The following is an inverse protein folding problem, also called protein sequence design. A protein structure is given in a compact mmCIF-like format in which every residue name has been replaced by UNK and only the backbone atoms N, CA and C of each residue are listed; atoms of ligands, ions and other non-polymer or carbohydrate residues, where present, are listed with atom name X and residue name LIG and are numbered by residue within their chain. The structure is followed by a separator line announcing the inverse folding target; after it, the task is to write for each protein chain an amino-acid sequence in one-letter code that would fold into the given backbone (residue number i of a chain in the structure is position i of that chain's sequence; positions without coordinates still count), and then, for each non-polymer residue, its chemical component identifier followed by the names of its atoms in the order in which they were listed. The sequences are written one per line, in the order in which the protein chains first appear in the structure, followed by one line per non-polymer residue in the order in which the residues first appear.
data_IF_900893781215
#
_entry.id   IF_900893781215
#
_cell.length_a   1.000
_cell.length_b   1.000
_cell.length_c   1.000
_cell.angle_alpha   90.00
_cell.angle_beta   90.00
_cell.angle_gamma   90.00
#
_symmetry.space_group_name_H-M   'P 1'
#
loop_
_entity.id
_entity.type
_entity.pdbx_description
1 polymer ?
#
# COMPACT_ATOMS: atom_id res chain seq x y z
N UNK A 1 -17.26 -18.86 -12.56
CA UNK A 1 -17.95 -18.51 -13.91
C UNK A 1 -17.39 -17.98 -15.11
N UNK A 2 -16.03 -17.05 -14.94
CA UNK A 2 -15.16 -16.95 -16.03
C UNK A 2 -14.40 -17.52 -16.53
N UNK A 3 -14.07 -18.57 -15.50
CA UNK A 3 -13.12 -20.10 -16.19
C UNK A 3 -13.86 -20.77 -16.93
N UNK A 4 -15.11 -20.76 -16.79
CA UNK A 4 -16.29 -21.58 -17.36
C UNK A 4 -16.41 -20.99 -19.29
N UNK A 5 -16.75 -19.77 -18.99
CA UNK A 5 -16.70 -19.22 -20.33
C UNK A 5 -15.15 -18.94 -21.23
N UNK A 6 -14.52 -18.84 -20.51
CA UNK A 6 -13.23 -19.01 -21.07
C UNK A 6 -11.93 -19.43 -21.44
N UNK A 7 -12.37 -21.09 -20.59
CA UNK A 7 -11.11 -22.58 -20.58
C UNK A 7 -10.36 -21.60 -19.58
N UNK A 8 -10.43 -22.48 -18.34
CA UNK A 8 -8.78 -22.76 -17.81
C UNK A 8 -9.55 -23.72 -16.03
N UNK A 9 -8.31 -23.89 -15.08
CA UNK A 9 -9.01 -24.67 -14.20
C UNK A 9 -8.36 -24.32 -13.24
N UNK A 10 -8.68 -24.12 -12.14
CA UNK A 10 -8.56 -23.45 -10.67
C UNK A 10 -7.38 -24.51 -9.85
N UNK A 11 -6.30 -24.90 -9.70
CA UNK A 11 -5.45 -25.77 -9.46
C UNK A 11 -4.76 -25.78 -8.21
N UNK A 12 -5.33 -24.11 -7.11
CA UNK A 12 -5.70 -24.44 -5.77
C UNK A 12 -5.92 -23.11 -4.77
N UNK A 13 -6.28 -22.95 -3.79
CA UNK A 13 -6.20 -21.96 -3.07
C UNK A 13 -5.64 -21.88 -1.86
N UNK A 14 -5.03 -20.52 -1.76
CA UNK A 14 -4.20 -19.93 -0.59
C UNK A 14 -4.78 -18.81 0.15
N UNK A 15 -4.67 -18.60 1.28
CA UNK A 15 -4.90 -17.26 2.19
C UNK A 15 -3.60 -16.80 2.10
N UNK A 16 -3.37 -15.05 1.85
CA UNK A 16 -2.63 -14.58 1.93
C UNK A 16 -1.77 -14.78 2.88
N UNK A 17 -1.87 -15.49 4.27
CA UNK A 17 -0.92 -15.36 5.41
C UNK A 17 0.45 -16.71 4.72
N UNK A 18 -0.32 -17.56 4.04
CA UNK A 18 0.35 -18.29 3.36
C UNK A 18 1.51 -17.79 2.43
N UNK A 19 0.85 -17.53 1.09
CA UNK A 19 1.50 -17.27 -0.17
C UNK A 19 1.94 -15.76 -0.62
N UNK A 20 1.19 -15.30 0.37
CA UNK A 20 1.82 -13.66 0.12
C UNK A 20 2.36 -13.30 1.78
N UNK A 21 3.31 -13.90 2.29
CA UNK A 21 4.10 -13.40 3.29
C UNK A 21 5.12 -12.19 3.19
N UNK A 22 5.50 -11.69 3.95
CA UNK A 22 6.28 -10.07 3.93
C UNK A 22 7.79 -10.74 5.16
N UNK A 23 7.70 -11.56 5.55
CA UNK A 23 8.13 -11.18 7.24
C UNK A 23 9.44 -12.60 7.02
N UNK A 24 9.64 -13.04 5.91
CA UNK A 24 10.34 -14.30 6.03
C UNK A 24 10.11 -15.33 6.56
N UNK A 25 8.97 -15.54 6.84
CA UNK A 25 8.73 -17.16 7.31
C UNK A 25 7.79 -17.97 6.86
N UNK A 26 9.85 -18.29 5.97
CA UNK A 26 9.64 -19.32 4.56
C UNK A 26 8.31 -20.51 5.23
N UNK A 27 8.16 -21.20 5.81
CA UNK A 27 7.35 -22.44 6.22
C UNK A 27 6.02 -22.01 5.95
N UNK A 28 5.92 -20.49 5.75
CA UNK A 28 4.38 -20.77 5.72
C UNK A 28 4.18 -19.92 3.94
N UNK A 29 5.13 -19.63 3.14
CA UNK A 29 5.30 -19.65 2.06
C UNK A 29 5.75 -21.29 1.69
N UNK A 30 6.67 -22.03 2.02
CA UNK A 30 6.25 -23.62 1.58
C UNK A 30 5.47 -24.20 1.31
N UNK A 31 4.18 -23.89 2.48
CA UNK A 31 2.68 -24.75 2.18
C UNK A 31 2.13 -24.23 1.25
N UNK A 32 2.28 -22.75 0.95
CA UNK A 32 1.26 -22.57 -0.84
C UNK A 32 2.46 -23.11 -1.68
N UNK A 33 3.48 -23.34 -1.70
CA UNK A 33 4.89 -24.21 -2.81
C UNK A 33 4.50 -25.45 -2.55
N UNK A 34 4.82 -26.43 -1.81
CA UNK A 34 4.06 -27.43 -1.80
C UNK A 34 2.80 -27.57 -2.32
N UNK A 35 1.59 -26.91 -2.61
CA UNK A 35 0.49 -26.86 -3.11
C UNK A 35 0.84 -26.93 -4.10
N UNK A 36 0.91 -25.97 -4.74
CA UNK A 36 1.47 -25.37 -5.91
C UNK A 36 2.41 -26.37 -6.92
N UNK A 37 3.41 -27.11 -6.30
CA UNK A 37 4.54 -27.67 -7.27
C UNK A 37 4.30 -28.86 -7.27
N UNK A 38 3.96 -29.50 -5.80
CA UNK A 38 4.10 -31.03 -5.73
C UNK A 38 2.57 -31.38 -5.24
N UNK A 39 1.82 -30.44 -5.28
CA UNK A 39 0.33 -30.93 -5.22
C UNK A 39 0.12 -31.73 -3.89
N UNK A 40 0.75 -31.38 -2.80
CA UNK A 40 0.89 -31.73 -1.51
C UNK A 40 0.34 -30.34 -0.51
N UNK A 41 -0.88 -30.19 -0.27
CA UNK A 41 -1.30 -29.58 0.34
C UNK A 41 -2.04 -29.87 2.24
N UNK A 42 -1.73 -29.08 3.22
CA UNK A 42 -1.76 -29.48 4.89
C UNK A 42 -3.84 -28.80 4.81
N UNK A 43 -4.24 -28.18 3.68
CA UNK A 43 -5.83 -28.22 3.60
C UNK A 43 -6.32 -29.26 2.56
N UNK A 44 -5.45 -29.67 1.77
CA UNK A 44 -6.40 -31.47 1.78
C UNK A 44 -5.91 -31.14 0.02
N UNK A 45 -7.05 -31.60 -0.25
CA UNK A 45 -7.46 -31.98 -1.73
C UNK A 45 -8.76 -32.31 -1.95
N UNK A 46 -9.41 -31.29 -2.62
CA UNK A 46 -11.10 -31.01 -3.19
C UNK A 46 -11.71 -30.87 -4.79
N UNK A 47 -12.40 -31.56 -4.83
CA UNK A 47 -13.37 -31.30 -6.36
C UNK A 47 -13.76 -29.70 -6.09
N UNK A 48 -14.62 -29.79 -4.97
CA UNK A 48 -15.33 -28.25 -5.55
C UNK A 48 -14.59 -27.34 -4.33
N UNK A 49 -13.72 -26.55 -4.71
CA UNK A 49 -13.31 -25.17 -4.08
C UNK A 49 -14.01 -24.43 -3.61
N UNK A 50 -15.29 -24.01 -4.10
CA UNK A 50 -16.67 -22.71 -3.19
C UNK A 50 -16.97 -23.54 -2.07
N UNK A 51 -17.29 -24.87 -2.04
CA UNK A 51 -17.87 -25.48 -1.19
C UNK A 51 -16.57 -25.59 0.08
N UNK A 52 -15.57 -25.76 -0.18
CA UNK A 52 -14.14 -25.77 0.00
C UNK A 52 -14.18 -24.34 1.51
N UNK A 53 -14.25 -23.52 0.54
CA UNK A 53 -13.86 -22.12 0.93
C UNK A 53 -15.63 -21.62 2.00
N UNK A 54 -16.25 -22.21 1.33
CA UNK A 54 -17.85 -22.13 2.66
C UNK A 54 -17.45 -22.50 3.55
N UNK A 55 -16.98 -23.82 3.67
CA UNK A 55 -16.69 -24.71 5.05
C UNK A 55 -15.43 -24.28 5.57
N UNK A 56 -14.63 -23.56 5.42
CA UNK A 56 -13.21 -22.47 5.88
C UNK A 56 -14.16 -21.50 6.65
N UNK A 57 -14.99 -20.89 5.67
CA UNK A 57 -15.83 -19.31 6.89
C UNK A 57 -16.57 -20.01 8.28
N UNK A 58 -17.30 -21.52 7.95
CA UNK A 58 -18.29 -21.38 8.63
C UNK A 58 -17.14 -22.10 9.92
N UNK A 59 -16.44 -22.73 9.69
CA UNK A 59 -15.20 -23.20 10.83
C UNK A 59 -14.47 -21.72 11.66
N UNK A 60 -14.68 -20.46 10.93
CA UNK A 60 -14.46 -19.05 11.71
C UNK A 60 -13.02 -18.68 10.72
N UNK A 61 -12.40 -19.08 9.52
CA UNK A 61 -11.18 -19.19 9.32
C UNK A 61 -12.04 -18.59 7.63
N UNK A 62 -11.01 -17.06 7.73
CA UNK A 62 -12.08 -16.15 6.40
C UNK A 62 -10.48 -16.05 5.73
N UNK A 63 -10.46 -15.51 4.66
CA UNK A 63 -9.90 -15.15 3.33
C UNK A 63 -8.23 -15.37 3.58
N UNK A 64 -7.79 -14.18 4.37
CA UNK A 64 -6.30 -14.30 4.59
C UNK A 64 -5.61 -15.36 5.19
N UNK A 65 -6.89 -16.09 6.22
CA UNK A 65 -6.30 -17.53 6.92
C UNK A 65 -6.61 -18.80 6.55
N UNK A 66 -6.79 -18.98 5.40
CA UNK A 66 -7.54 -20.06 4.51
C UNK A 66 -6.19 -21.03 4.42
N UNK A 67 -6.11 -22.10 4.79
CA UNK A 67 -5.08 -23.04 5.02
C UNK A 67 -4.69 -23.52 3.20
N UNK A 68 -3.48 -23.42 2.63
CA UNK A 68 -3.34 -23.83 1.40
C UNK A 68 -4.09 -24.98 0.81
N UNK A 69 -4.78 -25.02 0.11
CA UNK A 69 -5.26 -26.53 -0.54
C UNK A 69 -5.67 -27.04 -2.24
N UNK A 70 -4.95 -27.86 -2.63
CA UNK A 70 -5.89 -28.46 -3.74
C UNK A 70 -6.67 -28.42 -4.44
N UNK A 71 -7.04 -27.55 -5.62
CA UNK A 71 -8.08 -28.69 -6.50
C UNK A 71 -7.58 -29.60 -7.54
N UNK A 72 -8.87 -30.73 -7.33
CA UNK A 72 -8.40 -32.33 -8.08
C UNK A 72 -9.62 -32.16 -9.00
N UNK A 73 -9.51 -32.97 -10.24
CA UNK A 73 -9.91 -33.19 -11.28
C UNK A 73 -11.11 -34.74 -10.19
N UNK A 74 -11.84 -35.18 -11.17
CA UNK A 74 -12.85 -36.37 -11.02
C UNK A 74 -12.15 -37.65 -10.31
N UNK A 75 -11.19 -37.58 -10.79
CA UNK A 75 -10.33 -38.65 -10.35
C UNK A 75 -9.05 -38.57 -9.53
N UNK A 76 -9.78 -37.76 -8.70
CA UNK A 76 -8.56 -37.02 -7.29
C UNK A 76 -7.13 -36.44 -8.17
N UNK A 77 -7.22 -36.65 -9.12
CA UNK A 77 -5.54 -36.10 -9.94
C UNK A 77 -5.62 -34.27 -9.50
N UNK A 78 -4.56 -33.71 -9.67
CA UNK A 78 -4.43 -32.15 -9.42
C UNK A 78 -4.84 -31.50 -10.55
N UNK A 79 -5.60 -30.15 -10.59
CA UNK A 79 -6.06 -29.86 -11.84
C UNK A 79 -4.70 -29.10 -12.66
N UNK A 80 -4.03 -28.89 -11.91
CA UNK A 80 -2.78 -28.08 -12.15
C UNK A 80 -1.32 -28.10 -11.35
N UNK A 81 -0.61 -28.44 -11.97
CA UNK A 81 0.88 -28.38 -10.93
C UNK A 81 2.06 -27.54 -11.46
N UNK A 82 3.14 -26.61 -10.76
CA UNK A 82 3.96 -26.05 -11.42
C UNK A 82 4.96 -26.54 -11.90
N UNK A 83 5.27 -27.26 -13.07
CA UNK A 83 6.02 -28.13 -13.79
C UNK A 83 7.30 -27.33 -14.88
N UNK A 84 8.69 -27.98 -14.81
CA UNK A 84 9.70 -27.06 -15.84
C UNK A 84 8.85 -26.43 -17.06
N UNK A 85 9.72 -26.01 -17.73
CA UNK A 85 9.22 -25.37 -18.70
C UNK A 85 7.92 -24.53 -19.16
N UNK A 86 7.17 -24.29 -17.89
CA UNK A 86 5.78 -23.54 -17.45
C UNK A 86 5.88 -22.23 -17.24
N UNK A 87 4.67 -21.48 -18.59
CA UNK A 87 5.33 -20.37 -18.09
C UNK A 87 4.07 -19.71 -16.68
N UNK A 88 4.56 -19.24 -15.52
CA UNK A 88 3.75 -18.44 -14.62
C UNK A 88 3.75 -16.76 -14.83
N UNK A 89 2.50 -16.43 -14.29
CA UNK A 89 2.39 -14.90 -14.50
C UNK A 89 1.90 -14.80 -13.14
N UNK A 90 2.54 -14.16 -12.42
CA UNK A 90 2.25 -13.76 -10.66
C UNK A 90 1.49 -11.90 -11.28
N UNK A 91 -0.13 -12.02 -10.63
CA UNK A 91 -0.83 -11.10 -11.41
C UNK A 91 -0.72 -10.13 -10.60
N UNK A 92 0.00 -9.84 -9.23
CA UNK A 92 -0.14 -9.11 -8.34
C UNK A 92 0.25 -7.93 -8.58
N UNK A 93 -0.56 -6.67 -8.19
CA UNK A 93 0.38 -5.27 -8.47
C UNK A 93 1.28 -4.93 -8.08
N UNK A 94 1.08 -5.30 -6.52
CA UNK A 94 1.70 -4.72 -5.42
C UNK A 94 2.50 -5.67 -4.94
N UNK A 95 4.08 -5.41 -5.26
CA UNK A 95 5.52 -5.64 -4.90
C UNK A 95 5.47 -6.43 -3.32
N UNK A 96 5.11 -5.59 -2.50
CA UNK A 96 5.83 -6.22 -0.82
C UNK A 96 5.42 -7.60 -0.68
N UNK A 97 4.50 -8.34 -0.96
CA UNK A 97 3.57 -9.78 -0.54
C UNK A 97 4.40 -10.60 -2.03
N UNK A 98 4.23 -10.34 -2.88
CA UNK A 98 4.76 -11.18 -4.32
C UNK A 98 6.04 -11.46 -3.84
N UNK A 99 7.39 -10.74 -3.38
CA UNK A 99 8.57 -10.49 -3.42
C UNK A 99 9.19 -12.02 -3.22
N UNK A 100 8.31 -12.63 -1.82
CA UNK A 100 8.55 -13.53 -1.51
C UNK A 100 8.51 -14.86 -2.15
N UNK A 101 7.31 -15.19 -2.65
CA UNK A 101 6.48 -16.20 -3.25
C UNK A 101 7.69 -16.35 -5.11
N UNK A 102 7.59 -15.08 -5.15
CA UNK A 102 8.34 -15.07 -6.98
C UNK A 102 9.73 -15.47 -6.42
N UNK A 103 10.57 -15.47 -5.11
CA UNK A 103 11.73 -15.39 -5.30
C UNK A 103 12.14 -17.34 -4.46
N UNK A 104 11.36 -17.68 -4.27
CA UNK A 104 10.45 -19.42 -3.87
C UNK A 104 10.28 -19.65 -5.40
N UNK A 105 9.62 -19.49 -6.02
CA UNK A 105 9.60 -20.30 -7.38
C UNK A 105 10.04 -19.88 -8.98
N UNK A 106 10.75 -18.41 -8.68
CA UNK A 106 11.85 -18.13 -9.85
C UNK A 106 13.02 -18.41 -9.42
N UNK A 107 13.11 -18.69 -8.37
CA UNK A 107 14.62 -18.75 -7.79
C UNK A 107 16.03 -19.60 -8.89
N UNK A 108 15.31 -20.93 -9.61
CA UNK A 108 15.93 -20.95 -10.73
C UNK A 108 16.01 -20.88 -11.92
N UNK A 109 15.16 -19.80 -12.16
CA UNK A 109 14.82 -19.22 -13.39
C UNK A 109 15.19 -18.01 -13.90
N UNK A 110 16.52 -17.62 -13.40
CA UNK A 110 16.58 -16.05 -13.92
C UNK A 110 16.38 -14.98 -12.30
N UNK A 111 16.68 -15.52 -10.91
CA UNK A 111 16.91 -14.21 -9.98
C UNK A 111 18.56 -14.10 -10.24
N UNK A 112 19.06 -13.12 -10.58
CA UNK A 112 20.51 -13.29 -10.05
C UNK A 112 21.09 -13.32 -8.92
N UNK A 113 22.21 -13.98 -8.46
CA UNK A 113 22.51 -14.01 -7.10
C UNK A 113 22.84 -12.86 -6.42
N UNK A 114 22.68 -11.59 -7.17
CA UNK A 114 22.43 -10.49 -6.48
C UNK A 114 20.98 -9.91 -6.08
N UNK A 115 19.87 -10.33 -6.60
CA UNK A 115 19.05 -10.22 -5.94
C UNK A 115 18.76 -10.64 -4.56
N UNK A 116 19.49 -11.16 -4.16
CA UNK A 116 19.73 -11.76 -2.55
C UNK A 116 20.61 -11.11 -1.36
N UNK A 117 21.32 -9.97 -2.35
CA UNK A 117 22.60 -9.49 -1.95
C UNK A 117 21.55 -8.45 -0.35
N UNK A 118 20.96 -8.57 -0.20
CA UNK A 118 19.92 -7.05 0.93
C UNK A 118 19.15 -8.15 2.01
N UNK A 119 19.39 -9.49 1.73
CA UNK A 119 18.61 -10.52 2.36
C UNK A 119 19.55 -11.20 3.10
N UNK A 120 19.45 -11.51 4.81
CA UNK A 120 19.92 -12.38 5.02
C UNK A 120 19.53 -13.86 4.47
N UNK A 121 20.50 -14.20 3.87
CA UNK A 121 20.88 -15.83 3.30
C UNK A 121 19.56 -16.40 2.67
N UNK A 122 20.19 -16.66 1.45
CA UNK A 122 19.42 -17.64 0.29
C UNK A 122 19.09 -18.74 0.92
N UNK A 123 19.92 -18.65 2.69
CA UNK A 123 20.24 -20.44 3.25
C UNK A 123 19.13 -20.69 4.34
N UNK A 124 18.40 -19.57 4.70
CA UNK A 124 17.30 -20.19 5.24
C UNK A 124 16.40 -20.48 4.30
N UNK A 125 16.13 -19.76 3.14
CA UNK A 125 15.25 -20.14 2.54
C UNK A 125 15.72 -22.08 1.55
N UNK A 126 16.52 -22.06 1.68
CA UNK A 126 17.40 -23.19 0.77
C UNK A 126 16.92 -24.60 2.27
N UNK A 127 17.15 -24.03 3.75
CA UNK A 127 16.89 -25.11 4.59
C UNK A 127 15.24 -25.42 4.53
N UNK A 128 14.22 -24.63 4.17
CA UNK A 128 13.02 -24.81 4.21
C UNK A 128 12.52 -25.29 3.23
N UNK A 129 12.63 -24.72 2.11
CA UNK A 129 12.61 -25.12 0.52
C UNK A 129 14.10 -25.50 0.09
N UNK A 130 13.86 -26.99 -0.40
CA UNK A 130 15.52 -27.03 -0.91
C UNK A 130 15.50 -27.27 -2.14
N UNK A 131 16.82 -26.13 -2.82
CA UNK A 131 16.09 -25.84 -4.81
C UNK A 131 16.46 -26.88 -5.35
N UNK A 132 16.57 -28.18 -5.25
CA UNK A 132 16.11 -29.13 -5.65
C UNK A 132 14.83 -29.44 -5.80
N UNK A 133 13.79 -29.09 -5.03
CA UNK A 133 12.38 -29.24 -5.12
C UNK A 133 11.53 -27.69 -6.15
N UNK A 134 12.61 -27.14 -6.24
CA UNK A 134 11.99 -25.70 -7.13
C UNK A 134 12.02 -26.15 -8.66
N UNK A 135 11.46 -25.97 -9.48
CA UNK A 135 11.34 -26.00 -10.61
C UNK A 135 12.30 -25.17 -11.62
N UNK A 136 13.01 -26.78 -12.06
CA UNK A 136 14.72 -26.05 -12.74
C UNK A 136 14.54 -25.12 -13.97
N UNK A 137 13.81 -24.78 -14.64
CA UNK A 137 13.44 -23.88 -15.38
C UNK A 137 11.70 -23.92 -16.05
N UNK A 138 11.70 -22.26 -15.08
CA UNK A 138 10.45 -21.61 -15.55
C UNK A 138 9.93 -20.19 -15.70
N UNK A 139 9.45 -20.33 -16.78
CA UNK A 139 9.18 -18.82 -17.28
C UNK A 139 8.23 -17.83 -16.71
N UNK A 140 9.03 -17.43 -15.36
CA UNK A 140 8.02 -16.30 -14.51
C UNK A 140 7.92 -14.86 -15.35
N UNK A 141 6.84 -14.50 -14.93
CA UNK A 141 6.50 -12.61 -15.32
C UNK A 141 5.72 -12.36 -14.25
N UNK A 142 6.75 -11.44 -14.07
CA UNK A 142 6.17 -10.61 -12.56
C UNK A 142 4.97 -9.25 -13.58
N UNK A 143 4.01 -9.27 -12.97
CA UNK A 143 2.93 -7.77 -13.44
C UNK A 143 3.44 -6.84 -13.09
N UNK A 144 4.80 -6.30 -12.35
CA UNK A 144 5.27 -4.86 -11.73
C UNK A 144 6.45 -4.96 -11.94
N UNK A 145 7.34 -4.92 -11.69
CA UNK A 145 9.07 -4.50 -10.33
C UNK A 145 8.79 -5.06 -9.06
N UNK A 146 8.75 -6.31 -8.71
CA UNK A 146 8.31 -6.95 -7.32
C UNK A 146 10.04 -6.29 -6.46
N UNK A 147 11.13 -6.07 -7.42
CA UNK A 147 12.10 -5.69 -6.74
C UNK A 147 13.45 -5.36 -8.02
N UNK A 148 14.23 -4.25 -7.52
CA UNK A 148 15.03 -3.72 -8.32
C UNK A 148 15.81 -4.57 -9.01
N UNK A 149 16.06 -5.62 -8.44
CA UNK A 149 17.66 -6.75 -8.25
C UNK A 149 16.77 -8.01 -9.58
N UNK A 150 15.43 -8.05 -9.73
CA UNK A 150 15.20 -8.95 -10.00
C UNK A 150 15.23 -8.99 -11.79
N UNK A 151 16.08 -9.75 -12.46
CA UNK A 151 16.09 -9.62 -13.95
C UNK A 151 15.02 -10.17 -14.55
N UNK A 152 13.75 -10.88 -13.78
CA UNK A 152 12.80 -11.55 -14.29
C UNK A 152 11.97 -10.33 -15.66
N UNK A 153 11.28 -11.09 -16.34
CA UNK A 153 9.75 -10.70 -17.50
C UNK A 153 9.08 -9.61 -16.77
N UNK A 154 8.64 -8.67 -17.11
CA UNK A 154 7.39 -7.90 -16.80
C UNK A 154 6.70 -7.49 -17.66
N UNK A 155 4.81 -7.20 -16.97
CA UNK A 155 4.25 -6.65 -18.19
C UNK A 155 4.41 -5.69 -18.34
N UNK A 156 4.71 -4.73 -17.01
CA UNK A 156 4.00 -3.13 -17.49
C UNK A 156 5.54 -2.88 -16.20
N UNK A 157 6.26 -2.22 -17.34
CA UNK A 157 7.71 -1.86 -16.97
C UNK A 157 7.18 -0.76 -15.81
N UNK A 158 8.45 -0.33 -15.20
CA UNK A 158 8.82 0.55 -14.15
C UNK A 158 8.94 2.42 -14.64
N UNK A 159 7.94 3.09 -14.73
CA UNK A 159 7.85 4.13 -15.17
C UNK A 159 9.14 5.14 -14.52
N UNK A 160 9.77 6.00 -15.62
CA UNK A 160 10.78 6.99 -14.76
C UNK A 160 9.44 7.97 -13.70
N UNK A 161 10.79 7.89 -12.33
CA UNK A 161 9.92 8.60 -11.62
C UNK A 161 10.92 9.82 -11.26
N UNK A 162 11.21 10.66 -12.72
CA UNK A 162 11.86 11.55 -12.41
C UNK A 162 10.78 12.95 -12.32
N UNK A 163 11.55 14.01 -11.54
CA UNK A 163 10.94 15.22 -11.17
C UNK A 163 9.69 15.16 -10.25
N UNK A 164 9.61 14.44 -9.39
CA UNK A 164 9.00 14.14 -8.42
C UNK A 164 8.86 15.37 -7.54
N UNK A 165 7.85 15.64 -6.86
CA UNK A 165 7.55 17.21 -5.82
C UNK A 165 8.89 17.05 -4.77
N UNK A 166 9.43 15.71 -4.56
CA UNK A 166 10.55 15.43 -3.50
C UNK A 166 11.62 16.38 -4.17
N UNK A 167 11.81 15.92 -5.30
CA UNK A 167 13.00 16.27 -6.58
C UNK A 167 13.11 17.30 -6.74
N UNK A 168 11.78 18.26 -7.33
CA UNK A 168 11.31 19.45 -7.30
C UNK A 168 12.37 20.39 -6.11
N UNK A 169 11.26 20.26 -5.21
CA UNK A 169 12.42 20.52 -3.55
C UNK A 169 13.29 20.78 -3.42
N UNK A 170 13.86 19.45 -3.45
CA UNK A 170 15.40 19.63 -3.83
C UNK A 170 16.38 20.40 -4.48
N UNK A 171 15.88 20.06 -5.96
CA UNK A 171 16.75 21.30 -6.65
C UNK A 171 16.09 22.65 -6.62
N UNK A 172 14.82 23.07 -6.16
CA UNK A 172 14.63 24.60 -5.05
C UNK A 172 15.65 24.71 -4.37
N UNK A 173 15.91 24.32 -3.52
CA UNK A 173 16.50 24.17 -2.25
C UNK A 173 15.69 24.17 -1.17
N UNK A 174 14.56 23.59 -1.19
CA UNK A 174 13.51 23.76 -0.39
C UNK A 174 13.94 22.89 0.72
N UNK A 175 13.55 23.24 1.96
CA UNK A 175 12.98 22.26 2.82
C UNK A 175 12.28 21.58 3.06
N UNK A 176 11.66 20.06 3.56
CA UNK A 176 10.42 19.67 3.44
C UNK A 176 10.36 18.15 4.89
N UNK A 177 9.50 18.84 5.55
CA UNK A 177 9.45 17.23 6.65
C UNK A 177 8.30 16.32 6.52
N UNK A 178 8.55 15.03 6.47
CA UNK A 178 7.32 13.90 6.27
C UNK A 178 7.27 13.48 8.02
N UNK A 179 6.33 13.90 8.10
CA UNK A 179 5.80 13.09 9.60
C UNK A 179 4.32 12.25 9.61
N UNK A 180 4.78 11.19 10.19
CA UNK A 180 3.31 9.77 10.25
C UNK A 180 3.85 9.04 11.27
N UNK A 181 2.60 8.26 11.82
CA UNK A 181 2.55 6.96 12.83
C UNK A 181 3.51 5.99 12.13
N UNK A 182 3.87 4.75 12.51
CA UNK A 182 4.67 3.81 11.93
C UNK A 182 3.86 3.43 11.05
N UNK A 183 2.22 2.83 11.26
CA UNK A 183 1.36 2.45 10.09
C UNK A 183 1.13 3.30 8.93
N UNK A 184 1.52 4.37 8.70
CA UNK A 184 2.05 5.08 7.54
C UNK A 184 2.98 6.16 7.20
N UNK A 185 4.25 5.85 7.85
CA UNK A 185 5.19 6.32 7.23
C UNK A 185 5.60 6.16 6.02
N UNK A 186 5.37 4.53 5.57
CA UNK A 186 6.40 4.46 4.24
C UNK A 186 5.76 5.32 3.36
N UNK A 187 4.22 5.81 3.89
CA UNK A 187 3.02 6.24 2.58
C UNK A 187 3.82 8.15 2.15
N UNK A 188 4.09 8.34 3.17
CA UNK A 188 4.67 9.97 3.62
C UNK A 188 5.99 9.97 3.01
N UNK A 189 6.81 9.03 2.73
CA UNK A 189 8.29 8.44 2.47
C UNK A 189 8.57 8.11 1.59
N UNK A 190 8.48 6.79 1.64
CA UNK A 190 8.96 5.65 0.29
C UNK A 190 8.28 6.20 -0.89
N UNK A 191 6.76 5.45 -0.62
CA UNK A 191 6.03 5.64 -1.59
C UNK A 191 5.36 6.91 -2.45
N UNK A 192 6.01 8.30 -1.57
CA UNK A 192 5.59 9.30 -1.72
C UNK A 192 6.94 10.15 -2.60
N UNK A 193 7.89 9.31 -2.37
CA UNK A 193 9.36 9.28 -2.80
C UNK A 193 9.38 8.77 -4.62
N UNK A 194 8.23 7.91 -4.83
CA UNK A 194 8.01 7.06 -5.83
C UNK A 194 9.16 5.47 -5.78
N UNK A 195 8.82 5.14 -4.67
CA UNK A 195 9.84 4.39 -4.30
C UNK A 195 11.42 4.11 -3.80
N UNK A 196 11.88 5.09 -3.67
CA UNK A 196 13.15 6.09 -3.25
C UNK A 196 13.11 5.70 -1.71
N UNK A 197 13.90 5.11 -1.26
CA UNK A 197 14.34 5.02 -0.07
C UNK A 197 14.96 5.79 0.91
N UNK A 198 15.95 6.11 0.10
CA UNK A 198 16.90 7.51 0.19
C UNK A 198 16.05 8.84 0.34
N UNK A 199 16.67 9.77 1.39
CA UNK A 199 15.81 11.05 1.51
C UNK A 199 16.58 11.81 0.73
N UNK A 200 15.70 12.90 -0.73
CA UNK A 200 16.13 13.69 -0.95
C UNK A 200 16.79 14.88 -0.29
N UNK A 201 17.43 15.73 -0.95
CA UNK A 201 18.48 16.55 0.13
C UNK A 201 17.28 17.98 0.28
N UNK A 202 17.72 18.22 1.99
CA UNK A 202 16.40 18.74 2.49
C UNK A 202 15.37 18.20 2.84
N UNK A 203 14.83 17.08 2.74
CA UNK A 203 13.83 16.17 3.54
C UNK A 203 14.20 15.54 4.78
N UNK A 204 13.55 16.05 5.99
CA UNK A 204 13.78 15.25 7.22
C UNK A 204 12.49 14.44 7.44
N UNK A 205 12.70 13.24 8.39
CA UNK A 205 11.51 12.48 8.13
C UNK A 205 11.31 12.09 9.56
N UNK A 206 10.11 11.95 9.99
CA UNK A 206 9.98 11.80 11.64
C UNK A 206 8.54 11.11 11.33
N UNK A 207 9.08 9.44 12.29
CA UNK A 207 8.56 8.62 12.80
C UNK A 207 8.01 8.83 13.91
N UNK A 208 6.75 8.80 14.64
CA UNK A 208 5.70 8.82 15.52
C UNK A 208 5.56 7.29 15.32
N UNK A 209 5.94 6.61 16.84
CA UNK A 209 5.71 5.18 17.34
C UNK A 209 4.28 5.09 17.43
N UNK A 210 3.57 4.09 16.34
CA UNK A 210 2.23 4.00 16.96
C UNK A 210 1.82 2.83 18.06
N UNK A 211 0.49 3.24 18.53
CA UNK A 211 0.30 2.24 19.83
C UNK A 211 0.46 0.88 19.58
N UNK A 212 0.99 0.14 20.60
CA UNK A 212 0.84 -1.37 20.54
C UNK A 212 -0.62 -2.30 21.32
N UNK A 213 -1.75 -1.85 20.10
CA UNK A 213 -2.44 -2.53 20.50
C UNK A 213 -3.00 -3.35 19.26
N UNK A 214 -4.39 -4.63 19.61
CA UNK A 214 -4.32 -5.86 18.71
C UNK A 214 -4.82 -5.16 17.43
N UNK A 215 -6.06 -4.16 17.73
CA UNK A 215 -6.64 -3.29 16.60
C UNK A 215 -6.97 -1.79 17.12
N UNK A 216 -6.77 -0.96 16.21
CA UNK A 216 -6.59 -0.04 16.86
C UNK A 216 -8.23 0.81 16.68
N UNK A 217 -9.06 0.00 16.61
CA UNK A 217 -10.76 0.04 17.38
C UNK A 217 -10.61 0.50 18.82
N UNK A 218 -9.46 -0.13 19.52
CA UNK A 218 -9.17 -0.24 21.14
C UNK A 218 -8.44 1.32 21.36
N UNK A 219 -7.94 1.99 20.30
CA UNK A 219 -7.29 3.27 20.50
C UNK A 219 -7.23 3.80 19.85
N UNK A 220 -8.86 4.87 19.13
CA UNK A 220 -9.17 5.16 18.13
C UNK A 220 -7.98 6.65 18.02
N UNK A 221 -7.57 7.07 18.95
CA UNK A 221 -6.60 8.59 19.14
C UNK A 221 -5.27 8.22 18.62
N UNK A 222 -5.08 6.64 18.26
CA UNK A 222 -3.84 6.03 18.04
C UNK A 222 -2.52 7.42 18.16
N UNK A 223 -1.36 7.85 17.54
CA UNK A 223 -0.76 8.32 17.54
C UNK A 223 -0.99 10.02 17.22
N UNK A 224 -1.84 10.65 16.80
CA UNK A 224 -2.35 11.83 16.23
C UNK A 224 -1.86 12.81 17.23
N UNK A 225 -1.98 12.85 18.17
CA UNK A 225 -1.53 13.84 19.20
C UNK A 225 0.04 13.92 19.46
N UNK A 226 0.88 12.96 18.84
CA UNK A 226 2.16 12.94 19.02
C UNK A 226 2.93 13.55 17.59
N UNK A 227 2.03 13.16 16.40
CA UNK A 227 2.38 13.95 15.19
C UNK A 227 1.96 15.48 15.16
N UNK A 228 0.75 15.65 15.83
CA UNK A 228 0.18 17.21 16.09
C UNK A 228 1.69 18.05 16.79
N UNK A 229 1.79 17.31 17.68
CA UNK A 229 2.91 18.14 18.57
C UNK A 229 4.48 18.34 17.81
N UNK A 230 4.75 17.21 16.82
CA UNK A 230 5.96 17.46 15.87
C UNK A 230 5.58 18.39 14.80
N UNK A 231 4.46 18.38 13.91
CA UNK A 231 4.28 19.41 13.01
C UNK A 231 4.28 21.00 13.62
N UNK A 232 3.28 21.42 15.05
CA UNK A 232 3.25 22.30 15.80
C UNK A 232 4.42 23.24 16.31
N UNK A 233 5.30 21.87 16.71
CA UNK A 233 6.88 22.22 16.68
C UNK A 233 7.63 22.86 15.25
N UNK A 234 7.61 22.24 14.52
CA UNK A 234 8.40 22.19 13.16
C UNK A 234 7.87 23.92 12.46
N UNK A 235 6.28 24.06 12.68
CA UNK A 235 5.78 25.47 12.37
C UNK A 235 5.90 26.44 13.63
N UNK A 236 6.28 26.28 14.73
CA UNK A 236 6.68 27.09 15.29
C UNK A 236 8.38 27.57 15.09
N UNK A 237 9.05 26.66 14.92
CA UNK A 237 10.57 27.28 14.85
C UNK A 237 10.68 27.59 13.09
N UNK A 238 9.79 27.45 12.51
CA UNK A 238 9.95 28.07 11.15
C UNK A 238 10.96 27.16 10.06
N UNK A 239 11.30 25.63 10.29
CA UNK A 239 12.46 25.12 10.20
C UNK A 239 12.05 24.11 8.63
N UNK A 240 11.14 24.65 8.11
CA UNK A 240 10.58 23.20 6.89
C UNK A 240 9.87 24.69 5.83
N UNK A 241 9.95 24.25 4.57
CA UNK A 241 9.01 25.33 4.22
C UNK A 241 7.64 24.37 3.78
N UNK A 242 8.07 23.27 3.35
CA UNK A 242 6.41 22.55 3.18
C UNK A 242 6.97 21.14 4.19
N UNK A 243 5.51 20.97 4.81
CA UNK A 243 5.30 19.48 5.40
C UNK A 243 4.13 18.94 5.69
N UNK A 244 4.53 17.39 4.99
CA UNK A 244 3.70 16.00 4.50
C UNK A 244 3.58 15.47 5.72
N UNK A 245 1.85 15.60 5.89
CA UNK A 245 1.92 14.82 7.32
C UNK A 245 0.86 13.36 7.08
N UNK A 246 0.78 12.11 7.56
CA UNK A 246 -0.26 11.86 7.56
C UNK A 246 -0.97 11.31 8.77
N UNK A 247 -2.26 11.16 8.98
CA UNK A 247 -2.86 10.72 10.24
C UNK A 247 -3.94 9.63 9.87
N UNK A 248 -3.51 8.64 10.40
CA UNK A 248 -3.54 7.21 10.33
C UNK A 248 -5.30 6.59 10.37
N UNK A 249 -5.61 7.34 11.64
CA UNK A 249 -6.71 7.06 12.11
C UNK A 249 -8.08 6.42 10.95
N UNK A 250 -8.21 7.92 10.60
CA UNK A 250 -9.69 7.33 9.98
C UNK A 250 -9.59 6.21 9.02
N UNK A 251 -8.35 5.82 8.11
CA UNK A 251 -7.82 4.83 7.54
C UNK A 251 -7.96 3.01 8.51
N UNK A 252 -6.90 3.25 9.51
CA UNK A 252 -6.76 2.22 10.63
C UNK A 252 -7.84 2.12 11.20
N UNK A 253 -8.57 2.90 11.85
CA UNK A 253 -9.81 1.96 12.84
C UNK A 253 -10.66 1.84 11.63
N UNK A 254 -10.85 3.04 10.58
CA UNK A 254 -12.14 2.50 9.76
C UNK A 254 -12.15 0.93 9.10
N UNK A 255 -11.12 0.40 9.10
CA UNK A 255 -10.67 -1.25 9.00
C UNK A 255 -11.30 -2.20 10.13
N UNK A 256 -11.56 -1.52 11.03
CA UNK A 256 -12.70 -2.05 12.05
C UNK A 256 -14.32 -2.77 11.44
N UNK A 257 -14.32 -1.88 10.43
CA UNK A 257 -15.91 -1.49 10.49
C UNK A 257 -16.88 -1.22 11.57
N UNK A 258 -16.21 -0.69 12.52
CA UNK A 258 -16.95 0.20 14.14
C UNK A 258 -17.45 1.17 13.93
N UNK A 259 -18.76 1.76 13.87
CA UNK A 259 -18.91 3.23 13.86
C UNK A 259 -18.47 4.09 15.11
N UNK A 260 -18.34 3.61 16.15
CA UNK A 260 -18.15 4.52 17.43
C UNK A 260 -16.64 5.18 17.54
N UNK A 261 -15.44 3.77 16.90
CA UNK A 261 -14.34 4.10 17.43
C UNK A 261 -13.89 4.69 16.15
N UNK A 262 -14.76 4.63 14.82
CA UNK A 262 -14.48 5.64 13.91
C UNK A 262 -14.37 7.00 13.76
N UNK A 263 -15.66 7.05 14.72
CA UNK A 263 -16.23 8.80 14.94
C UNK A 263 -15.00 9.24 15.81
N UNK A 264 -14.85 8.75 17.03
CA UNK A 264 -13.80 9.37 17.75
C UNK A 264 -12.40 8.94 17.23
N UNK A 265 -12.10 8.44 16.17
CA UNK A 265 -11.02 8.48 15.32
C UNK A 265 -10.67 10.03 14.43
N UNK A 266 -12.12 10.20 13.83
CA UNK A 266 -11.93 11.31 13.16
C UNK A 266 -11.97 12.85 13.76
N UNK A 267 -12.86 12.84 15.11
CA UNK A 267 -12.81 14.04 15.83
C UNK A 267 -11.30 14.03 16.32
N UNK A 268 -10.58 13.16 16.48
CA UNK A 268 -9.46 13.41 17.25
C UNK A 268 -8.41 14.28 16.10
N UNK A 269 -8.39 13.69 14.91
CA UNK A 269 -7.83 14.40 14.02
C UNK A 269 -8.30 15.73 13.65
N UNK A 270 -9.46 15.71 13.38
CA UNK A 270 -10.42 17.46 13.60
C UNK A 270 -9.66 17.69 14.74
N UNK A 271 -9.35 17.94 15.89
CA UNK A 271 -8.53 18.89 17.08
C UNK A 271 -7.19 18.59 16.94
N UNK A 272 -6.58 17.95 16.40
CA UNK A 272 -5.11 17.75 15.89
C UNK A 272 -4.57 19.11 14.90
N UNK A 273 -5.93 19.10 13.79
CA UNK A 273 -5.86 20.01 12.73
C UNK A 273 -5.92 21.45 12.89
N UNK A 274 -7.31 21.33 14.25
CA UNK A 274 -7.24 22.97 14.82
C UNK A 274 -5.94 23.04 15.90
N UNK A 275 -5.55 22.54 16.63
CA UNK A 275 -3.97 22.81 16.97
C UNK A 275 -3.26 22.90 16.22
N UNK A 276 -3.02 22.63 15.16
CA UNK A 276 -1.96 22.89 13.76
C UNK A 276 -1.92 24.17 13.26
N UNK A 277 -3.52 24.29 12.87
CA UNK A 277 -4.04 25.64 12.00
C UNK A 277 -4.16 26.84 13.48
N UNK A 278 -4.09 26.86 14.45
CA UNK A 278 -3.35 28.29 15.29
C UNK A 278 -2.64 28.24 15.58
N UNK A 279 -1.13 27.42 15.42
CA UNK A 279 0.65 27.63 15.12
C UNK A 279 0.03 27.82 14.12
N UNK A 280 0.07 28.20 13.14
CA UNK A 280 0.06 28.15 11.80
C UNK A 280 -0.44 30.35 11.68
N UNK A 281 -1.28 30.17 11.94
CA UNK A 281 -2.60 31.55 12.31
C UNK A 281 -1.53 32.20 13.08
N UNK A 282 -0.45 31.99 13.95
CA UNK A 282 -0.14 32.45 15.25
C UNK A 282 1.64 32.89 14.21
N UNK A 283 1.72 31.94 13.40
CA UNK A 283 3.27 32.15 12.73
C UNK A 283 3.09 33.48 11.91
N UNK A 284 1.84 33.87 11.18
CA UNK A 284 1.51 34.35 10.06
C UNK A 284 1.00 34.20 9.29
N UNK A 285 0.35 33.16 9.38
CA UNK A 285 -0.15 31.97 7.90
C UNK A 285 0.69 31.34 7.16
N UNK A 286 0.32 30.64 6.29
CA UNK A 286 0.77 29.73 5.12
C UNK A 286 -0.80 29.08 4.32
N UNK A 287 -0.17 27.82 3.75
CA UNK A 287 -0.95 27.65 2.83
C UNK A 287 -1.38 25.98 3.37
N UNK A 288 -2.59 25.45 3.60
CA UNK A 288 -2.61 24.07 3.80
C UNK A 288 -3.44 23.57 2.64
N UNK A 289 -3.22 22.39 2.19
CA UNK A 289 -4.30 21.37 1.65
C UNK A 289 -4.49 19.89 2.40
N UNK A 290 -5.36 19.78 2.98
CA UNK A 290 -6.04 18.91 3.66
C UNK A 290 -7.09 18.15 2.41
N UNK A 291 -6.49 16.80 2.38
CA UNK A 291 -7.52 15.31 1.85
C UNK A 291 -7.43 14.65 2.24
N UNK A 292 -7.49 12.86 1.55
CA UNK A 292 -7.41 11.78 2.14
C UNK A 292 -6.51 11.27 0.98
N UNK A 293 -6.33 10.02 0.81
CA UNK A 293 -5.66 9.11 -0.23
C UNK A 293 -6.43 7.98 -0.92
N UNK A 294 -7.88 7.84 0.27
CA UNK A 294 -8.67 6.78 -0.47
C UNK A 294 -9.94 7.38 0.45
N UNK A 295 -11.29 6.71 0.23
CA UNK A 295 -12.03 6.62 1.16
C UNK A 295 -11.89 5.44 1.81
N UNK A 296 -12.60 5.24 2.87
CA UNK A 296 -12.32 4.48 3.98
C UNK A 296 -13.59 4.49 5.26
N UNK A 297 -13.71 5.04 5.72
CA UNK A 297 -14.12 5.81 7.15
C UNK A 297 -15.61 6.43 6.80
N UNK A 298 -15.81 7.16 5.51
CA UNK A 298 -17.53 7.42 5.35
C UNK A 298 -18.46 5.97 4.72
N UNK A 299 -17.77 5.21 4.80
CA UNK A 299 -19.01 3.87 4.35
C UNK A 299 -18.29 2.71 5.52
N UNK A 300 -18.90 2.54 6.68
CA UNK A 300 -18.93 1.54 8.21
C UNK A 300 -19.78 0.32 8.01
N UNK A 301 -20.87 0.50 7.11
CA UNK A 301 -21.77 -0.59 6.50
C UNK A 301 -22.01 -0.60 5.69
N UNK A 302 -22.21 -1.76 5.31
CA UNK A 302 -21.91 -2.40 3.51
C UNK A 302 -23.95 -2.36 3.16
N UNK A 303 -23.97 -1.68 1.94
CA UNK A 303 -25.53 -1.57 1.88
C UNK A 303 -25.81 -2.69 1.07
N UNK A 304 -25.27 -4.02 1.20
CA UNK A 304 -25.62 -4.74 0.29
C UNK A 304 -26.22 -6.26 1.18
N UNK A 305 -25.35 -6.15 2.21
CA UNK A 305 -25.09 -7.39 3.29
C UNK A 305 -25.82 -6.32 4.74
N UNK A 306 -25.85 -5.21 4.99
CA UNK A 306 -26.10 -4.85 6.36
C UNK A 306 -25.07 -5.19 7.32
N UNK A 307 -23.97 -5.46 6.90
CA UNK A 307 -22.81 -5.95 7.86
C UNK A 307 -21.95 -4.84 7.81
N UNK A 308 -20.25 -5.13 8.51
CA UNK A 308 -19.71 -4.18 8.81
C UNK A 308 -18.88 -3.85 7.44
N UNK A 309 -18.74 -2.71 7.02
CA UNK A 309 -18.29 -2.28 5.91
C UNK A 309 -16.48 -2.32 6.21
N UNK A 310 -15.35 -2.93 6.06
CA UNK A 310 -13.84 -2.87 6.45
C UNK A 310 -13.12 -2.25 5.17
N UNK A 311 -13.28 -2.09 4.11
CA UNK A 311 -12.05 -2.25 2.91
C UNK A 311 -12.50 -0.56 2.39
N UNK A 312 -11.28 -0.18 1.48
CA UNK A 312 -11.48 1.10 1.08
C UNK A 312 -12.71 1.55 -0.07
N UNK A 313 -12.88 2.08 -0.22
CA UNK A 313 -13.87 2.76 -1.59
C UNK A 313 -13.30 3.67 -2.07
N UNK A 314 -13.68 3.64 -3.46
CA UNK A 314 -14.10 4.65 -4.42
C UNK A 314 -14.45 6.17 -4.41
N UNK A 315 -15.01 6.12 -3.01
CA UNK A 315 -15.79 7.62 -3.03
C UNK A 315 -14.67 8.38 -3.08
N UNK A 316 -15.70 9.84 -4.11
CA UNK A 316 -14.45 10.69 -4.02
C UNK A 316 -13.89 11.24 -2.80
N UNK A 317 -12.85 11.46 -2.23
CA UNK A 317 -12.22 12.24 -0.80
C UNK A 317 -12.49 13.37 -0.84
N UNK A 318 -12.44 14.50 0.19
CA UNK A 318 -12.32 16.07 0.07
C UNK A 318 -10.80 16.41 -0.28
N UNK A 319 -11.34 17.68 -0.46
CA UNK A 319 -9.91 18.43 -1.23
C UNK A 319 -10.41 20.13 -0.54
N UNK A 320 -9.34 20.15 0.44
CA UNK A 320 -9.87 21.23 1.59
C UNK A 320 -8.38 22.10 1.25
N UNK A 321 -8.36 23.98 0.67
CA UNK A 321 -7.17 24.94 0.04
C UNK A 321 -7.53 25.59 1.65
N UNK A 322 -6.81 26.14 2.46
CA UNK A 322 -6.90 26.94 3.72
C UNK A 322 -5.66 28.21 3.41
N UNK A 323 -5.66 29.35 2.97
CA UNK A 323 -4.85 30.15 2.90
C UNK A 323 -5.39 31.67 3.30
N UNK A 324 -4.69 32.63 3.50
CA UNK A 324 -5.20 33.88 3.56
C UNK A 324 -5.93 34.67 2.46
N UNK A 325 -5.32 33.87 1.40
CA UNK A 325 -5.92 34.21 0.19
C UNK A 325 -6.21 34.01 -0.48
N UNK A 326 -7.34 32.52 -0.14
CA UNK A 326 -7.79 31.43 -0.58
C UNK A 326 -9.29 32.12 -1.47
N UNK A 327 -9.94 32.96 -0.64
CA UNK A 327 -11.04 33.70 -1.40
C UNK A 327 -10.49 34.37 -2.91
N UNK A 328 -9.45 34.44 -3.47
CA UNK A 328 -8.70 34.63 -4.24
C UNK A 328 -9.21 33.91 -5.81
N UNK A 329 -9.42 32.67 -5.22
CA UNK A 329 -9.14 31.16 -5.62
C UNK A 329 -10.83 30.30 -5.98
N UNK A 330 -10.76 29.99 -6.73
CA UNK A 330 -12.34 29.00 -6.93
C UNK A 330 -11.37 27.71 -7.40
N UNK A 331 -11.86 26.50 -6.80
CA UNK A 331 -11.47 25.34 -6.80
C UNK A 331 -11.92 24.54 -8.19
N UNK A 332 -10.91 23.56 -9.13
CA UNK A 332 -11.15 23.04 -9.72
C UNK A 332 -11.90 21.26 -9.61
N UNK A 333 -13.59 21.70 -10.08
CA UNK A 333 -14.35 20.29 -9.50
C UNK A 333 -14.09 18.85 -9.37
N UNK A 334 -12.99 18.57 -11.13
CA UNK A 334 -12.66 17.33 -11.23
C UNK A 334 -11.09 17.18 -10.83
N UNK A 335 -10.96 17.56 -9.31
CA UNK A 335 -9.22 16.67 -8.97
C UNK A 335 -8.88 15.27 -8.90
N UNK A 336 -7.82 15.00 -8.75
CA UNK A 336 -7.75 13.79 -8.19
C UNK A 336 -6.23 14.00 -8.00
N UNK A 337 -5.67 12.38 -7.15
CA UNK A 337 -4.14 12.74 -6.32
C UNK A 337 -3.27 13.05 -7.12
N UNK A 338 -3.33 12.96 -8.53
CA UNK A 338 -1.76 13.43 -9.27
C UNK A 338 -1.96 14.85 -9.22
N UNK A 339 -3.07 15.60 -9.06
CA UNK A 339 -3.10 17.52 -9.04
C UNK A 339 -2.76 18.07 -7.78
N UNK A 340 -2.74 17.29 -6.63
CA UNK A 340 -1.99 17.76 -5.30
C UNK A 340 -0.28 17.99 -5.95
N UNK A 341 0.38 17.52 -6.23
CA UNK A 341 1.35 17.86 -6.51
C UNK A 341 1.86 19.15 -7.35
N UNK A 342 1.04 19.24 -8.50
CA UNK A 342 0.97 20.72 -9.10
C UNK A 342 0.55 22.17 -8.44
N UNK A 343 -0.61 21.81 -7.57
CA UNK A 343 -0.83 22.66 -6.88
C UNK A 343 0.16 22.86 -5.49
N UNK A 344 1.12 22.08 -4.93
CA UNK A 344 1.87 22.67 -4.34
C UNK A 344 3.38 22.97 -4.98
N UNK A 345 3.05 22.83 -6.21
CA UNK A 345 3.87 23.68 -7.13
C UNK A 345 4.25 24.80 -7.27
N UNK A 346 2.73 25.14 -7.28
CA UNK A 346 1.84 26.39 -7.90
C UNK A 346 2.01 27.31 -6.15
N UNK A 347 1.91 26.68 -5.51
CA UNK A 347 1.81 27.39 -4.14
C UNK A 347 3.43 27.91 -3.86
N UNK A 348 4.29 27.29 -3.97
CA UNK A 348 5.36 27.28 -3.99
C UNK A 348 6.36 28.60 -5.22
N UNK A 349 5.82 28.71 -6.35
CA UNK A 349 6.33 29.47 -7.35
C UNK A 349 7.02 28.97 -7.91
N UNK A 350 7.25 27.21 -8.49
CA UNK A 350 7.96 26.55 -8.64
C UNK A 350 7.15 25.58 -10.10
N UNK A 351 8.15 25.84 -11.15
CA UNK A 351 7.57 25.21 -12.62
C UNK A 351 7.08 23.61 -11.98
N UNK A 352 6.39 23.37 -12.89
CA UNK A 352 5.35 22.42 -13.08
C UNK A 352 6.16 21.28 -14.19
N UNK A 353 6.85 19.95 -14.00
CA UNK A 353 7.82 19.80 -14.72
C UNK A 353 6.40 18.91 -15.85
N UNK A 354 6.92 18.47 -16.74
CA UNK A 354 6.68 17.92 -18.41
C UNK A 354 5.75 16.39 -17.87
N UNK A 355 6.59 15.64 -16.54
CA UNK A 355 6.59 14.73 -16.34
C UNK A 355 5.10 14.43 -15.17
N UNK A 356 4.63 15.80 -14.79
CA UNK A 356 3.94 15.63 -14.08
C UNK A 356 2.25 15.63 -15.32
N UNK A 357 1.23 14.72 -15.04
CA UNK A 357 0.08 14.66 -15.53
C UNK A 357 -0.84 15.25 -14.98
N UNK A 358 -1.25 16.09 -13.95
CA UNK A 358 -2.21 16.46 -13.19
C UNK A 358 -1.77 18.10 -13.36
N UNK A 359 -2.56 19.05 -12.98
CA UNK A 359 -2.25 20.67 -12.82
C UNK A 359 -2.88 21.02 -11.75
N UNK A 360 -2.29 22.26 -11.29
CA UNK A 360 -3.07 23.00 -10.14
C UNK A 360 -4.30 23.26 -10.06
N UNK A 361 -4.84 22.58 -9.15
CA UNK A 361 -6.65 22.78 -8.57
C UNK A 361 -6.76 24.30 -8.27
N UNK A 362 -6.37 25.03 -8.14
CA UNK A 362 -6.47 26.79 -7.73
C UNK A 362 -6.91 27.29 -8.91
N UNK A 363 -7.89 27.64 -9.24
CA UNK A 363 -8.15 28.28 -10.53
C UNK A 363 -8.61 30.26 -9.99
N UNK A 364 -7.72 30.87 -10.16
CA UNK A 364 -7.98 32.59 -10.03
C UNK A 364 -9.21 33.35 -10.07
N UNK A 365 -9.74 33.72 -9.61
CA UNK A 365 -10.52 34.62 -9.86
C UNK A 365 -10.44 35.92 -10.71
N UNK A 366 -10.95 35.65 -11.66
CA UNK A 366 -11.02 37.24 -12.45
C UNK A 366 -11.22 38.34 -11.16
N UNK A 367 -10.15 39.71 -11.14
CA UNK A 367 -10.21 40.97 -10.62
C UNK A 367 -11.59 41.72 -11.50
N UNK A 368 -12.94 41.62 -10.48
CA UNK A 368 -14.11 42.30 -10.75
C UNK A 368 -13.52 43.53 -10.36
#
# INVERSE_FOLDING_TARGET
QKMREFGGKLAGVSGRYYAMDRDRRWEREKKAFDAMVKGQAEGGAYKDAVARVKESYNNGTTDEFIVPFVVTDEHGKPNGLIRDEDVCLMFNFRADRARQITRVLARNSGLSKEAGRELPSWEELDATIPRSEIPSKLHYVCMTQYDRNFTLPMVILPESMENLLADMMAQANLRNLRVAETEKYAHVTYFFNGGIEKPFPGEDRILVPSQKVATYDLAPEMSAAGIADTVVKAVNDRAFDVVVVNFANADMVGHSGRLEPTIKAVETVDACLGRIYQAMKQRGGGAWLITADHGNAELMVDPGTGGPHTAHTTNPVPFIFVSEDAKQYSMRPDGSLRDISPTILGLLNLAEPKQMTGGDLRIPKSRQ
#
